data_IF_810561603982
#
_entry.id   IF_810561603982
#
_cell.length_a   1.000
_cell.length_b   1.000
_cell.length_c   1.000
_cell.angle_alpha   90.00
_cell.angle_beta   90.00
_cell.angle_gamma   90.00
#
_symmetry.space_group_name_H-M   'P 1'
#
loop_
_entity.id
_entity.type
_entity.pdbx_description
1 polymer ?
#
# COMPACT_ATOMS: atom_id res chain seq x y z
N UNK A 1 -3.26 22.82 29.28
CA UNK A 1 -1.80 24.03 29.01
C UNK A 1 -2.72 25.05 28.96
N UNK A 2 -1.92 26.39 29.69
CA UNK A 2 -2.37 27.85 30.05
C UNK A 2 -2.49 28.50 28.61
N UNK A 3 -2.02 27.65 27.11
CA UNK A 3 -2.01 28.58 25.94
C UNK A 3 -3.56 29.27 24.95
N UNK A 4 -3.93 27.92 25.52
CA UNK A 4 -5.26 27.68 24.85
C UNK A 4 -6.21 28.83 25.16
N UNK A 5 -5.95 28.85 27.00
CA UNK A 5 -7.23 29.34 27.68
C UNK A 5 -6.79 30.92 27.88
N UNK A 6 -5.78 31.59 28.01
CA UNK A 6 -5.48 33.05 27.92
C UNK A 6 -5.96 33.97 26.84
N UNK A 7 -6.24 33.51 25.85
CA UNK A 7 -7.04 34.53 24.60
C UNK A 7 -8.50 34.15 24.80
N UNK A 8 -9.00 33.18 25.35
CA UNK A 8 -10.70 33.37 25.38
C UNK A 8 -11.55 33.36 26.65
N UNK A 9 -10.98 33.73 27.99
CA UNK A 9 -11.69 34.48 29.27
C UNK A 9 -11.30 35.28 29.71
N UNK A 10 -12.22 36.11 30.56
CA UNK A 10 -11.77 37.41 31.44
C UNK A 10 -10.97 36.96 32.89
N UNK A 11 -10.03 37.93 32.86
CA UNK A 11 -9.04 37.59 33.77
C UNK A 11 -9.41 37.36 35.24
N UNK A 12 -10.40 37.05 35.91
CA UNK A 12 -10.91 36.56 36.62
C UNK A 12 -10.96 35.46 37.29
N UNK A 13 -11.38 34.72 35.92
CA UNK A 13 -12.18 33.53 35.98
C UNK A 13 -10.58 32.57 35.38
N UNK A 14 -9.65 33.06 35.48
CA UNK A 14 -8.25 32.40 34.71
C UNK A 14 -7.74 31.28 36.22
N UNK A 15 -7.43 32.31 37.59
CA UNK A 15 -6.89 31.70 38.72
C UNK A 15 -7.93 30.53 39.16
N UNK A 16 -8.63 30.36 38.95
CA UNK A 16 -10.05 29.11 39.88
C UNK A 16 -9.70 27.95 38.43
N UNK A 17 -9.49 28.11 37.31
CA UNK A 17 -9.07 27.01 36.71
C UNK A 17 -7.63 26.62 36.64
N UNK A 18 -6.92 26.87 36.83
CA UNK A 18 -5.74 26.66 36.77
C UNK A 18 -5.09 25.74 38.29
N UNK A 19 -5.97 25.86 39.47
CA UNK A 19 -6.16 25.26 40.87
C UNK A 19 -6.28 24.10 40.76
N UNK A 20 -7.46 23.81 39.71
CA UNK A 20 -8.11 22.41 39.72
C UNK A 20 -7.71 21.54 38.70
N UNK A 21 -7.49 20.32 38.16
CA UNK A 21 -7.33 19.62 37.57
C UNK A 21 -6.69 19.47 36.04
N UNK A 22 -5.31 19.14 36.24
CA UNK A 22 -4.86 18.95 34.82
C UNK A 22 -5.32 17.82 33.99
N UNK A 23 -6.36 16.81 34.58
CA UNK A 23 -6.93 16.10 33.44
C UNK A 23 -8.48 16.54 32.87
N UNK A 24 -9.15 17.03 33.95
CA UNK A 24 -10.18 17.85 33.51
C UNK A 24 -10.67 18.87 32.81
N UNK A 25 -9.47 19.42 32.70
CA UNK A 25 -9.34 20.35 31.87
C UNK A 25 -9.09 20.38 30.60
N UNK A 26 -8.32 19.22 30.21
CA UNK A 26 -8.00 18.74 29.10
C UNK A 26 -9.19 17.68 28.76
N UNK A 27 -10.03 17.33 29.34
CA UNK A 27 -11.27 16.40 29.20
C UNK A 27 -12.23 17.39 28.71
N UNK A 28 -12.65 18.64 29.50
CA UNK A 28 -13.37 19.38 29.17
C UNK A 28 -13.49 20.24 27.71
N UNK A 29 -12.17 21.06 27.75
CA UNK A 29 -11.89 21.57 26.21
C UNK A 29 -12.18 20.73 25.31
N UNK A 30 -11.69 19.10 25.50
CA UNK A 30 -12.11 17.98 24.41
C UNK A 30 -13.41 17.92 24.18
N UNK A 31 -14.10 18.14 25.25
CA UNK A 31 -15.78 17.79 25.24
C UNK A 31 -16.59 18.97 24.66
N UNK A 32 -16.43 19.85 24.62
CA UNK A 32 -16.41 21.37 24.27
C UNK A 32 -16.23 21.57 22.89
N UNK A 33 -14.78 21.23 22.44
CA UNK A 33 -14.41 20.63 20.92
C UNK A 33 -15.56 19.99 20.22
N UNK A 34 -15.51 19.13 20.46
CA UNK A 34 -15.92 17.82 20.26
C UNK A 34 -17.32 18.33 19.87
N UNK A 35 -18.18 18.91 21.07
CA UNK A 35 -19.36 19.47 20.76
C UNK A 35 -19.87 20.54 19.70
N UNK A 36 -18.93 21.66 19.76
CA UNK A 36 -18.85 22.55 19.30
C UNK A 36 -18.65 22.05 17.41
N UNK A 37 -17.62 20.86 17.20
CA UNK A 37 -17.93 19.96 15.70
C UNK A 37 -19.61 19.49 16.05
N UNK A 38 -20.12 18.90 16.51
CA UNK A 38 -21.14 17.91 16.23
C UNK A 38 -22.16 18.90 16.26
N UNK A 39 -22.03 20.65 16.58
CA UNK A 39 -22.98 21.37 16.40
C UNK A 39 -23.16 22.30 15.01
N UNK A 40 -21.43 22.42 14.46
CA UNK A 40 -21.47 22.78 12.98
C UNK A 40 -21.76 21.96 12.03
N UNK A 41 -22.58 21.58 11.46
CA UNK A 41 -22.64 20.25 10.13
C UNK A 41 -21.76 19.52 9.49
N UNK A 42 -22.38 19.06 8.69
CA UNK A 42 -20.86 18.31 8.01
C UNK A 42 -20.46 19.32 6.59
N UNK A 43 -20.83 20.56 6.16
CA UNK A 43 -20.16 21.63 5.42
C UNK A 43 -19.08 21.78 6.65
N UNK A 44 -17.73 21.86 5.54
CA UNK A 44 -16.56 22.75 5.82
C UNK A 44 -16.58 23.79 4.66
N UNK A 45 -17.38 24.91 5.08
CA UNK A 45 -16.13 26.18 3.86
C UNK A 45 -15.49 26.69 4.51
N UNK A 46 -14.28 25.77 3.65
CA UNK A 46 -12.94 26.28 3.31
C UNK A 46 -13.68 27.82 2.79
N UNK A 47 -12.95 29.10 4.03
CA UNK A 47 -13.43 30.33 3.84
C UNK A 47 -14.19 31.11 2.45
N UNK A 48 -15.04 32.05 2.37
CA UNK A 48 -15.12 33.61 2.02
C UNK A 48 -16.12 34.17 2.64
N UNK A 49 -15.78 35.13 3.06
CA UNK A 49 -16.42 36.53 2.57
C UNK A 49 -17.34 37.18 3.84
N UNK A 50 -16.82 38.61 4.17
CA UNK A 50 -17.70 39.47 4.14
C UNK A 50 -19.16 40.01 5.01
N UNK A 51 -18.84 40.78 5.84
CA UNK A 51 -20.10 41.28 6.84
C UNK A 51 -20.65 41.33 7.59
N UNK A 52 -20.22 41.87 8.50
CA UNK A 52 -21.14 42.19 9.79
C UNK A 52 -22.43 41.87 9.76
N UNK A 53 -22.41 41.10 11.15
CA UNK A 53 -23.57 41.77 12.67
C UNK A 53 -22.54 40.85 13.84
N UNK A 54 -22.55 41.74 14.70
CA UNK A 54 -22.02 41.42 16.33
C UNK A 54 -23.35 40.77 16.73
N UNK A 55 -23.17 38.93 16.93
CA UNK A 55 -23.72 38.25 17.99
C UNK A 55 -22.99 38.19 18.74
N UNK A 56 -22.81 38.02 19.97
CA UNK A 56 -22.55 37.63 20.99
C UNK A 56 -22.60 35.93 20.95
N UNK A 57 -21.91 35.35 20.08
CA UNK A 57 -21.96 33.67 20.37
C UNK A 57 -20.88 32.96 20.34
N UNK A 58 -20.90 31.91 21.32
CA UNK A 58 -19.94 30.76 22.00
C UNK A 58 -18.65 30.99 20.63
N UNK A 59 -17.45 31.32 21.45
CA UNK A 59 -16.35 30.91 20.75
C UNK A 59 -15.93 29.43 20.37
N UNK A 60 -15.53 29.70 18.92
CA UNK A 60 -15.66 29.25 17.91
C UNK A 60 -14.20 29.05 17.34
N UNK A 61 -13.25 28.39 17.77
CA UNK A 61 -12.65 27.98 17.47
C UNK A 61 -11.67 27.78 15.77
N UNK A 62 -11.27 29.30 15.25
CA UNK A 62 -11.05 29.28 14.14
C UNK A 62 -9.81 28.34 13.52
N UNK A 63 -10.09 27.29 13.08
CA UNK A 63 -9.04 26.21 13.13
C UNK A 63 -8.34 26.37 11.84
N UNK A 64 -8.52 27.55 10.53
CA UNK A 64 -8.25 27.58 9.61
C UNK A 64 -6.92 29.04 9.85
N UNK A 65 -7.06 29.98 11.06
CA UNK A 65 -6.34 31.04 11.23
C UNK A 65 -5.26 30.43 12.53
N UNK A 66 -4.98 29.47 12.89
CA UNK A 66 -3.76 28.75 12.90
C UNK A 66 -2.75 28.40 12.74
N UNK A 67 -1.57 28.88 12.94
CA UNK A 67 -0.23 28.39 12.25
C UNK A 67 -0.36 26.88 12.18
N UNK A 68 0.54 26.33 11.15
CA UNK A 68 0.90 24.98 11.65
C UNK A 68 2.06 24.69 13.14
N UNK A 69 2.39 25.49 13.36
CA UNK A 69 3.24 25.35 14.91
C UNK A 69 2.28 25.66 15.73
N UNK A 70 1.49 26.82 15.51
CA UNK A 70 0.42 27.28 17.41
C UNK A 70 -0.27 25.51 17.39
N UNK A 71 -0.60 24.89 15.95
CA UNK A 71 -1.69 23.92 16.09
C UNK A 71 -0.76 22.77 16.45
N UNK A 72 0.26 22.63 16.08
CA UNK A 72 1.19 21.42 16.56
C UNK A 72 1.47 21.57 17.81
N UNK A 73 1.70 23.27 18.38
CA UNK A 73 1.76 23.14 19.95
C UNK A 73 0.39 22.93 20.90
N UNK A 74 -0.41 23.41 19.94
CA UNK A 74 -1.62 23.02 20.74
C UNK A 74 -1.96 21.39 20.63
N UNK A 75 -1.86 20.71 19.70
CA UNK A 75 -1.65 19.21 20.08
C UNK A 75 -0.75 18.37 21.01
N UNK A 76 0.26 19.31 20.93
CA UNK A 76 1.75 18.63 22.10
C UNK A 76 1.05 19.13 23.30
N UNK A 77 0.31 20.00 23.88
CA UNK A 77 -0.19 20.51 24.94
C UNK A 77 -1.50 20.06 25.48
N UNK A 78 -1.60 19.08 24.31
CA UNK A 78 -2.73 18.49 24.85
C UNK A 78 -2.92 17.52 25.40
N UNK A 79 -1.62 16.91 24.41
CA UNK A 79 -0.99 15.19 24.57
C UNK A 79 -0.12 14.85 25.92
N UNK A 80 0.93 15.98 26.45
CA UNK A 80 1.12 16.10 27.46
C UNK A 80 1.12 17.17 28.69
N UNK A 81 0.77 16.78 30.00
CA UNK A 81 0.12 17.26 31.02
C UNK A 81 1.18 17.94 31.49
N UNK A 82 0.69 18.92 32.60
CA UNK A 82 1.58 20.46 33.00
C UNK A 82 2.91 19.70 33.81
N UNK A 83 2.97 18.08 33.50
CA UNK A 83 4.88 17.96 34.10
C UNK A 83 5.12 16.76 32.85
N UNK A 84 4.70 17.59 31.76
CA UNK A 84 5.54 17.44 30.70
C UNK A 84 5.22 15.96 30.56
N UNK A 85 4.30 14.66 31.11
CA UNK A 85 3.95 13.71 30.67
C UNK A 85 2.99 13.00 30.08
N UNK A 86 3.28 11.84 29.16
CA UNK A 86 1.74 12.06 28.27
C UNK A 86 0.66 11.38 28.94
N UNK A 87 -0.02 12.22 28.90
CA UNK A 87 -1.76 12.09 29.38
C UNK A 87 -2.19 11.06 28.90
N UNK A 88 -2.10 9.73 29.48
CA UNK A 88 -2.73 8.42 28.64
C UNK A 88 -4.03 9.01 28.57
N UNK A 89 -4.95 8.75 27.48
CA UNK A 89 -5.99 9.03 26.67
C UNK A 89 -7.08 8.23 27.38
N UNK A 90 -7.94 8.39 27.61
CA UNK A 90 -9.17 7.47 27.64
C UNK A 90 -9.57 6.81 26.09
N UNK A 91 -10.04 5.53 26.00
CA UNK A 91 -10.86 5.24 24.36
C UNK A 91 -11.38 6.30 24.01
N UNK A 92 -12.96 7.04 24.86
CA UNK A 92 -13.51 8.29 24.09
C UNK A 92 -12.36 9.81 24.18
N UNK A 93 -12.16 9.73 24.59
CA UNK A 93 -10.81 10.49 24.25
C UNK A 93 -10.33 10.58 23.20
N UNK A 94 -9.53 9.58 22.73
CA UNK A 94 -8.79 9.34 21.48
C UNK A 94 -9.91 9.64 19.95
N UNK A 95 -11.00 8.95 20.69
CA UNK A 95 -11.75 8.87 19.46
C UNK A 95 -12.17 10.41 18.99
N UNK A 96 -12.42 11.49 20.06
CA UNK A 96 -13.02 12.72 20.00
C UNK A 96 -11.26 13.21 19.11
N UNK A 97 -10.25 13.29 19.92
CA UNK A 97 -9.17 13.75 19.17
C UNK A 97 -8.74 13.24 18.16
N UNK A 98 -9.40 11.69 17.23
CA UNK A 98 -9.26 11.29 15.84
C UNK A 98 -9.98 11.65 15.11
N UNK A 99 -11.03 12.54 15.63
CA UNK A 99 -12.42 13.36 14.99
C UNK A 99 -11.67 14.88 14.64
N UNK A 100 -10.85 15.02 15.05
CA UNK A 100 -10.48 16.67 15.32
C UNK A 100 -9.76 17.08 13.78
N UNK A 101 -9.94 17.77 12.84
CA UNK A 101 -9.59 17.68 11.43
C UNK A 101 -8.06 18.77 11.48
N UNK A 102 -7.02 18.01 12.95
CA UNK A 102 -5.91 19.04 13.00
C UNK A 102 -4.79 18.56 12.33
N UNK A 103 -4.83 17.18 11.85
CA UNK A 103 -3.78 16.35 11.37
C UNK A 103 -3.05 16.85 10.29
N UNK A 104 -1.95 17.18 9.79
CA UNK A 104 -1.38 17.69 8.08
C UNK A 104 -1.23 15.93 7.70
N UNK A 105 -1.41 15.86 6.82
CA UNK A 105 -1.01 15.38 5.36
C UNK A 105 0.14 15.25 4.86
N UNK A 106 0.79 14.83 3.61
CA UNK A 106 1.82 15.68 3.27
C UNK A 106 1.38 16.09 1.91
N UNK A 107 0.40 16.30 1.25
CA UNK A 107 0.01 17.00 1.07
C UNK A 107 -0.50 18.45 1.51
N UNK A 108 -0.25 19.08 2.25
CA UNK A 108 -0.59 19.93 3.33
C UNK A 108 -1.72 20.51 3.69
N UNK A 109 -2.86 19.27 3.62
CA UNK A 109 -4.44 19.58 3.90
C UNK A 109 -3.99 18.90 4.93
N UNK A 110 -5.29 19.74 6.37
CA UNK A 110 -5.27 19.00 7.53
C UNK A 110 -6.96 18.20 7.69
N UNK A 111 -6.93 16.99 7.82
CA UNK A 111 -7.77 15.96 7.88
C UNK A 111 -8.24 15.39 9.38
N UNK A 112 -9.31 15.05 9.48
CA UNK A 112 -9.50 14.20 10.83
C UNK A 112 -8.90 12.65 10.42
N UNK A 113 -8.65 11.68 11.32
CA UNK A 113 -8.16 10.68 11.13
C UNK A 113 -9.14 9.43 11.51
N UNK A 114 -10.62 9.70 11.84
CA UNK A 114 -11.77 9.39 11.36
C UNK A 114 -12.58 9.74 10.25
N UNK A 115 -12.64 8.87 8.65
CA UNK A 115 -13.50 9.38 7.44
C UNK A 115 -14.82 9.88 8.07
N UNK A 116 -15.59 10.63 7.64
CA UNK A 116 -16.86 11.48 7.99
C UNK A 116 -17.73 10.23 7.65
N UNK A 117 -18.49 10.01 8.53
CA UNK A 117 -19.80 8.72 7.71
C UNK A 117 -19.72 7.61 8.23
N UNK A 118 -18.89 6.80 8.57
CA UNK A 118 -18.46 5.17 8.56
C UNK A 118 -18.65 4.85 10.24
N UNK A 119 -19.51 4.25 11.08
CA UNK A 119 -19.39 3.68 12.19
C UNK A 119 -18.31 2.61 12.18
N UNK A 120 -18.02 2.20 13.52
CA UNK A 120 -16.44 1.58 14.09
C UNK A 120 -16.86 0.01 13.56
N UNK A 121 -17.49 -0.37 12.50
CA UNK A 121 -17.74 -1.61 11.82
C UNK A 121 -17.13 -1.65 10.67
N UNK A 122 -16.83 -0.15 10.08
CA UNK A 122 -15.82 -0.61 8.33
C UNK A 122 -14.43 -1.00 8.61
N UNK A 123 -14.44 -2.30 8.83
CA UNK A 123 -12.88 -3.27 8.69
C UNK A 123 -12.56 -3.02 7.86
N UNK A 124 -12.73 -2.09 6.70
CA UNK A 124 -11.79 -2.29 5.35
C UNK A 124 -10.50 -1.37 5.78
N UNK A 125 -9.34 -2.14 5.42
CA UNK A 125 -7.93 -1.36 5.50
C UNK A 125 -7.23 0.10 4.57
N UNK A 126 -8.72 0.32 3.72
CA UNK A 126 -8.73 1.34 2.61
C UNK A 126 -9.15 3.01 3.42
N UNK A 127 -9.66 2.83 4.47
CA UNK A 127 -9.97 4.04 5.09
C UNK A 127 -8.89 4.57 6.46
N UNK A 128 -7.30 3.97 6.43
CA UNK A 128 -6.46 4.57 7.30
C UNK A 128 -5.32 5.40 7.14
N UNK A 129 -5.18 6.35 8.18
CA UNK A 129 -4.11 7.01 7.95
C UNK A 129 -2.76 6.58 8.75
N UNK A 130 -1.80 6.93 7.40
CA UNK A 130 -0.01 6.07 7.96
C UNK A 130 0.73 6.96 8.37
N UNK A 131 1.82 6.79 9.11
CA UNK A 131 3.08 7.32 9.56
C UNK A 131 4.18 6.47 8.19
N UNK A 132 5.22 7.06 7.93
CA UNK A 132 6.19 6.40 7.28
C UNK A 132 7.05 6.65 8.41
N UNK A 133 7.27 5.08 8.87
CA UNK A 133 8.50 4.38 9.15
C UNK A 133 9.34 4.48 8.32
N UNK A 134 10.95 5.30 8.89
CA UNK A 134 12.13 5.45 8.29
C UNK A 134 13.06 4.21 8.45
N UNK A 135 12.64 3.62 9.94
CA UNK A 135 13.37 2.79 10.06
C UNK A 135 13.03 1.01 9.38
N UNK A 136 11.51 1.39 9.04
CA UNK A 136 11.20 -0.10 8.16
C UNK A 136 11.32 0.28 6.90
N UNK A 137 12.36 0.94 5.92
CA UNK A 137 12.41 1.45 4.99
C UNK A 137 12.76 0.10 4.11
N UNK A 138 13.14 -0.71 4.79
CA UNK A 138 13.93 -1.76 3.62
C UNK A 138 15.01 -1.56 2.67
N UNK A 139 15.81 -0.33 3.25
CA UNK A 139 16.89 0.64 2.28
C UNK A 139 16.41 1.02 0.94
N UNK A 140 14.62 1.12 1.05
CA UNK A 140 14.10 2.34 -0.15
C UNK A 140 14.36 3.69 0.75
N UNK A 141 14.70 4.89 0.08
CA UNK A 141 14.56 6.03 -0.04
C UNK A 141 13.16 6.36 0.32
N UNK A 142 12.66 6.65 1.08
CA UNK A 142 11.46 6.69 0.87
C UNK A 142 10.63 8.23 0.36
N UNK A 143 11.56 9.31 0.28
CA UNK A 143 11.88 10.50 0.27
C UNK A 143 11.70 11.02 -1.83
N UNK A 144 12.88 9.91 -2.23
CA UNK A 144 12.58 9.93 -3.42
C UNK A 144 11.57 8.70 -4.16
N UNK A 145 11.03 8.17 -3.20
CA UNK A 145 9.90 7.73 -4.81
C UNK A 145 8.69 8.52 -5.04
N UNK A 146 8.02 8.33 -5.97
CA UNK A 146 6.96 9.27 -6.56
C UNK A 146 5.42 9.15 -6.25
N UNK A 147 5.65 9.69 -5.05
CA UNK A 147 3.91 9.66 -3.97
C UNK A 147 2.63 9.85 -4.81
N UNK A 148 1.94 9.21 -5.24
CA UNK A 148 0.56 9.74 -6.14
C UNK A 148 -0.09 10.24 -4.71
N UNK A 149 -1.17 11.12 -5.56
CA UNK A 149 -2.01 12.08 -4.74
C UNK A 149 -2.59 11.37 -3.41
N UNK A 150 -3.29 10.17 -3.55
CA UNK A 150 -4.03 9.28 -3.11
C UNK A 150 -2.81 8.65 -1.65
N UNK A 151 -1.22 8.88 -2.18
CA UNK A 151 -0.40 8.60 -0.98
C UNK A 151 -0.32 10.22 -0.30
N UNK A 152 0.00 10.95 -0.61
CA UNK A 152 0.03 11.91 0.14
C UNK A 152 -1.33 12.94 0.80
N UNK A 153 -2.39 12.25 0.09
CA UNK A 153 -3.43 12.73 1.35
C UNK A 153 -4.00 11.50 2.26
N UNK A 154 -3.38 10.09 2.73
CA UNK A 154 -3.29 9.40 3.49
C UNK A 154 -1.86 9.76 4.38
N UNK A 155 -0.55 9.70 4.07
CA UNK A 155 0.46 9.77 4.98
C UNK A 155 0.15 11.36 6.13
N UNK A 156 0.60 11.17 6.90
CA UNK A 156 0.87 12.39 7.68
C UNK A 156 2.12 12.70 7.42
N UNK A 157 2.56 14.16 7.84
CA UNK A 157 3.52 14.67 7.92
C UNK A 157 4.33 14.85 9.22
N UNK A 158 5.68 14.34 8.91
CA UNK A 158 6.50 14.08 9.84
C UNK A 158 6.42 14.84 10.64
N UNK A 159 6.10 14.76 12.02
CA UNK A 159 6.19 15.81 12.85
C UNK A 159 6.18 14.76 14.41
N UNK A 160 8.21 15.49 14.23
CA UNK A 160 8.77 14.41 15.97
C UNK A 160 8.30 14.74 17.22
N UNK A 161 7.47 15.66 17.10
CA UNK A 161 7.03 16.19 18.18
C UNK A 161 5.62 15.99 18.73
N UNK A 162 5.07 14.82 17.45
CA UNK A 162 3.44 14.29 17.78
C UNK A 162 3.76 12.86 17.77
N UNK A 163 4.77 12.30 17.76
CA UNK A 163 5.42 10.50 17.49
C UNK A 163 4.52 10.46 18.85
N UNK A 164 4.11 10.41 19.87
CA UNK A 164 4.00 9.38 20.83
C UNK A 164 2.71 10.30 20.93
N UNK A 165 1.82 11.44 20.91
CA UNK A 165 0.40 11.41 20.29
C UNK A 165 0.04 10.35 19.21
N UNK A 166 0.80 9.96 17.89
CA UNK A 166 0.26 9.50 17.26
C UNK A 166 0.13 8.10 17.36
N UNK A 167 0.99 7.66 18.14
CA UNK A 167 1.16 6.43 18.71
C UNK A 167 0.05 5.89 19.55
N UNK A 168 -0.49 6.61 20.53
CA UNK A 168 -1.81 6.77 21.53
C UNK A 168 -2.97 6.49 20.49
N UNK A 169 -3.05 7.84 19.47
CA UNK A 169 -3.84 8.10 18.67
C UNK A 169 -4.08 6.83 17.81
N UNK A 170 -2.91 5.48 17.98
CA UNK A 170 -3.07 4.36 17.09
C UNK A 170 -2.98 4.62 15.76
N UNK A 171 -2.47 5.38 15.04
CA UNK A 171 -2.39 5.59 13.52
C UNK A 171 -0.88 4.60 13.20
N UNK A 172 -1.31 4.07 12.44
CA UNK A 172 -0.57 3.02 11.65
C UNK A 172 1.07 3.44 11.61
N UNK A 173 1.81 2.98 11.42
CA UNK A 173 2.83 2.68 10.80
C UNK A 173 3.42 1.89 9.36
N UNK A 174 3.75 2.55 8.44
CA UNK A 174 4.03 2.15 7.34
C UNK A 174 5.20 2.15 6.97
N UNK A 175 5.93 0.91 6.76
CA UNK A 175 7.09 0.92 6.36
C UNK A 175 7.20 1.24 4.40
N UNK A 176 8.84 0.84 3.91
CA UNK A 176 8.66 0.82 2.21
C UNK A 176 7.97 -0.31 1.44
N UNK A 177 8.07 -0.99 2.07
CA UNK A 177 7.06 -2.51 1.28
C UNK A 177 5.62 -2.24 1.47
N UNK A 178 5.31 -1.42 1.91
CA UNK A 178 3.64 -1.01 2.67
C UNK A 178 3.19 -0.21 2.17
N UNK A 179 3.87 1.28 1.31
CA UNK A 179 3.94 1.99 0.72
C UNK A 179 3.80 1.47 -0.65
N UNK A 180 4.90 0.71 -1.06
CA UNK A 180 4.94 0.20 -2.14
C UNK A 180 3.67 -0.67 -2.52
N UNK A 181 2.96 -1.70 -1.96
CA UNK A 181 1.91 -2.39 -1.66
C UNK A 181 0.90 -1.65 -1.82
N UNK A 182 0.58 -1.02 -0.72
CA UNK A 182 -0.80 -0.16 -1.21
C UNK A 182 -1.16 1.21 -1.87
N UNK A 183 0.19 1.73 -2.05
CA UNK A 183 -0.68 3.23 -2.93
C UNK A 183 0.64 3.19 -4.14
N UNK A 184 1.74 2.61 -4.26
CA UNK A 184 2.41 3.03 -5.99
C UNK A 184 2.16 1.52 -6.49
N UNK A 185 2.18 0.70 -6.34
CA UNK A 185 1.32 -0.50 -7.29
C UNK A 185 0.17 -0.40 -7.59
N UNK A 186 -0.39 -0.14 -6.97
CA UNK A 186 -2.07 0.22 -7.50
C UNK A 186 -2.68 1.43 -8.26
N UNK A 187 -1.28 2.10 -7.61
CA UNK A 187 -1.64 3.48 -8.76
C UNK A 187 -0.10 3.37 -10.10
N UNK A 188 0.21 2.12 -10.43
CA UNK A 188 1.70 2.06 -11.41
C UNK A 188 1.14 2.56 -12.49
N UNK A 189 0.07 2.39 -13.11
CA UNK A 189 -0.39 2.53 -14.59
C UNK A 189 -0.48 4.01 -14.71
N UNK A 190 -0.82 4.81 -13.54
CA UNK A 190 -0.50 6.20 -13.71
C UNK A 190 0.30 6.87 -13.47
N UNK A 191 1.48 6.15 -13.13
CA UNK A 191 2.75 6.83 -12.69
C UNK A 191 3.64 7.02 -14.28
N UNK A 192 4.33 8.20 -14.70
CA UNK A 192 5.22 8.35 -16.05
C UNK A 192 5.97 6.99 -15.68
N UNK A 193 6.33 6.93 -17.37
CA UNK A 193 7.50 5.82 -17.50
C UNK A 193 9.02 6.20 -16.58
N UNK A 194 9.62 7.27 -16.37
CA UNK A 194 10.36 7.67 -15.81
C UNK A 194 10.74 7.18 -13.98
N UNK A 195 9.17 7.24 -13.30
CA UNK A 195 9.00 7.07 -12.35
C UNK A 195 8.63 5.38 -12.07
N UNK A 196 7.90 4.87 -13.36
CA UNK A 196 8.15 3.65 -13.45
C UNK A 196 9.31 2.66 -13.51
N UNK A 197 10.41 3.34 -13.88
CA UNK A 197 11.38 2.93 -13.98
C UNK A 197 12.34 3.20 -12.75
N UNK A 198 12.74 4.15 -12.15
CA UNK A 198 12.66 4.59 -10.41
C UNK A 198 12.30 3.45 -9.97
N UNK A 199 10.92 3.22 -9.75
CA UNK A 199 10.22 2.46 -8.83
C UNK A 199 10.67 0.96 -8.74
N UNK A 200 10.75 0.67 -10.05
CA UNK A 200 10.88 -0.85 -10.58
C UNK A 200 12.85 -1.24 -10.33
N UNK A 201 13.21 -0.11 -10.71
CA UNK A 201 15.21 0.21 -10.05
C UNK A 201 15.37 -0.47 -8.62
N UNK A 202 14.26 0.61 -7.61
CA UNK A 202 14.44 0.44 -6.21
C UNK A 202 14.06 -0.69 -5.84
N UNK A 203 12.83 -1.40 -6.51
CA UNK A 203 12.17 -2.70 -5.80
C UNK A 203 13.62 -3.67 -5.97
N UNK A 204 14.15 -3.87 -7.44
CA UNK A 204 15.37 -4.90 -7.82
C UNK A 204 16.34 -5.18 -6.62
N UNK A 205 16.70 -3.31 -6.49
CA UNK A 205 18.12 -3.60 -5.48
C UNK A 205 17.88 -3.57 -3.87
N UNK A 206 16.75 -4.00 -4.10
CA UNK A 206 16.38 -4.01 -2.13
C UNK A 206 15.32 -5.19 -2.38
N UNK A 207 15.39 -5.94 -3.30
CA UNK A 207 14.54 -7.21 -3.29
C UNK A 207 14.31 -8.26 -2.12
N UNK A 208 15.77 -8.10 -1.63
CA UNK A 208 16.10 -9.38 -0.41
C UNK A 208 15.51 -8.91 0.74
N UNK A 209 14.92 -7.62 0.76
CA UNK A 209 14.45 -7.04 2.18
C UNK A 209 13.27 -7.09 1.66
N UNK A 210 12.98 -6.98 0.76
CA UNK A 210 11.20 -6.85 0.33
C UNK A 210 10.32 -8.06 0.42
N UNK A 211 11.10 -9.06 -0.31
CA UNK A 211 10.58 -10.28 -0.55
C UNK A 211 9.74 -10.96 1.08
N UNK A 212 10.30 -10.30 1.80
CA UNK A 212 9.67 -11.08 3.28
C UNK A 212 8.48 -10.76 3.42
N UNK A 213 8.32 -9.21 3.13
CA UNK A 213 6.56 -8.78 3.56
C UNK A 213 5.43 -9.39 2.03
N UNK A 214 4.68 -10.17 2.33
CA UNK A 214 3.96 -10.88 1.48
C UNK A 214 2.95 -9.55 1.20
N UNK A 215 2.45 -8.75 1.26
CA UNK A 215 1.70 -8.10 1.10
C UNK A 215 2.33 -7.35 -0.35
N UNK A 216 3.70 -7.03 -0.27
CA UNK A 216 4.01 -6.71 -1.21
C UNK A 216 4.30 -7.34 -2.63
N UNK A 217 4.52 -8.85 -1.76
CA UNK A 217 4.81 -10.06 -3.34
C UNK A 217 3.47 -10.22 -3.74
N UNK A 218 2.69 -9.77 -3.27
CA UNK A 218 1.03 -10.37 -3.81
C UNK A 218 0.65 -9.31 -4.46
N UNK A 219 1.18 -8.23 -4.34
CA UNK A 219 0.65 -7.14 -4.97
C UNK A 219 1.57 -6.89 -6.42
N UNK A 220 2.52 -7.51 -6.56
CA UNK A 220 3.23 -7.50 -7.66
C UNK A 220 3.26 -8.50 -8.47
N UNK A 221 2.09 -9.34 -7.59
CA UNK A 221 1.94 -10.57 -8.57
C UNK A 221 0.69 -10.05 -9.65
N UNK A 222 -0.36 -9.25 -9.04
CA UNK A 222 -1.21 -8.63 -9.82
C UNK A 222 -0.95 -7.86 -10.60
N UNK A 223 -0.08 -7.11 -10.54
CA UNK A 223 0.21 -6.08 -10.90
C UNK A 223 1.00 -6.35 -12.67
N UNK A 224 0.42 -5.60 -13.80
CA UNK A 224 0.66 -6.12 -15.04
C UNK A 224 1.78 -5.34 -15.70
N UNK A 225 3.17 -5.09 -14.80
CA UNK A 225 4.34 -3.94 -14.72
C UNK A 225 5.16 -4.64 -16.01
N UNK A 226 5.13 -5.90 -16.80
CA UNK A 226 5.96 -6.64 -17.56
C UNK A 226 5.30 -6.61 -19.05
N UNK A 227 4.98 -4.50 -19.64
CA UNK A 227 4.56 -4.48 -20.79
C UNK A 227 3.17 -4.95 -21.04
N UNK A 228 2.72 -4.90 -19.40
CA UNK A 228 0.81 -4.62 -19.75
C UNK A 228 0.69 -6.74 -19.37
N UNK A 229 1.56 -7.10 -18.64
CA UNK A 229 1.55 -8.28 -18.54
C UNK A 229 1.91 -8.97 -17.36
N UNK A 230 1.62 -9.77 -16.45
CA UNK A 230 1.50 -10.44 -14.92
C UNK A 230 2.59 -11.40 -15.01
N UNK A 231 3.51 -11.25 -14.00
CA UNK A 231 4.53 -12.44 -14.37
C UNK A 231 4.29 -13.76 -14.32
N UNK A 232 3.23 -14.24 -13.22
CA UNK A 232 2.20 -15.50 -13.77
C UNK A 232 1.73 -15.63 -15.14
N UNK A 233 1.45 -15.05 -16.06
CA UNK A 233 1.32 -15.41 -17.48
C UNK A 233 2.40 -15.65 -18.15
N UNK A 234 3.53 -15.55 -17.70
CA UNK A 234 4.89 -15.79 -18.48
C UNK A 234 5.43 -16.74 -17.99
N UNK A 235 6.49 -17.38 -19.35
CA UNK A 235 7.50 -18.54 -18.94
C UNK A 235 8.66 -17.82 -18.18
N UNK A 236 9.29 -18.58 -18.04
CA UNK A 236 11.11 -18.69 -17.30
C UNK A 236 12.16 -18.68 -18.88
N UNK A 237 12.92 -17.56 -18.50
CA UNK A 237 13.58 -18.04 -20.37
C UNK A 237 14.48 -18.71 -19.82
N UNK A 238 15.23 -19.23 -18.48
CA UNK A 238 16.14 -20.45 -18.05
C UNK A 238 15.45 -21.77 -18.48
N UNK A 239 14.00 -21.79 -18.90
CA UNK A 239 14.04 -22.86 -18.97
C UNK A 239 13.97 -23.58 -20.57
N UNK A 240 15.29 -24.19 -21.08
CA UNK A 240 15.33 -24.75 -22.09
C UNK A 240 14.28 -25.40 -23.01
N UNK A 241 13.53 -26.24 -22.46
CA UNK A 241 12.52 -26.74 -23.11
C UNK A 241 11.26 -25.58 -23.54
N UNK A 242 10.71 -24.84 -22.36
CA UNK A 242 10.02 -23.91 -22.74
C UNK A 242 10.40 -22.92 -23.80
N UNK A 243 11.54 -22.73 -23.89
CA UNK A 243 11.91 -21.35 -24.85
C UNK A 243 12.34 -22.37 -26.16
N UNK A 244 12.20 -23.56 -26.22
CA UNK A 244 12.06 -24.17 -27.72
C UNK A 244 10.83 -24.32 -27.88
N UNK A 245 10.06 -25.04 -27.30
CA UNK A 245 8.65 -25.37 -27.89
C UNK A 245 7.72 -23.60 -27.96
N UNK A 246 8.33 -22.51 -27.80
CA UNK A 246 7.35 -21.35 -27.93
C UNK A 246 8.47 -20.28 -28.35
N UNK A 247 9.39 -20.76 -28.97
CA UNK A 247 10.10 -19.42 -29.86
C UNK A 247 9.86 -18.72 -30.69
N UNK A 248 8.48 -19.61 -31.56
CA UNK A 248 7.56 -18.35 -32.03
C UNK A 248 6.41 -17.92 -31.20
N UNK A 249 6.79 -17.73 -29.98
CA UNK A 249 5.63 -16.60 -29.46
C UNK A 249 6.69 -16.44 -28.28
N UNK A 250 7.49 -15.12 -28.65
CA UNK A 250 7.86 -14.18 -28.10
C UNK A 250 7.19 -13.35 -26.77
N UNK A 251 6.08 -13.45 -27.09
CA UNK A 251 5.40 -12.39 -25.84
C UNK A 251 5.03 -13.51 -24.38
N UNK A 252 5.38 -15.09 -24.92
CA UNK A 252 5.19 -15.63 -23.81
C UNK A 252 6.12 -15.37 -22.36
N UNK A 253 7.15 -14.81 -22.89
CA UNK A 253 8.69 -14.66 -22.06
C UNK A 253 8.24 -13.18 -21.30
N UNK A 254 9.23 -12.80 -20.42
CA UNK A 254 9.17 -11.49 -19.84
C UNK A 254 10.12 -10.34 -21.05
N UNK A 255 9.58 -9.55 -21.42
CA UNK A 255 10.44 -8.18 -21.92
C UNK A 255 12.11 -8.66 -21.92
N UNK A 256 12.68 -8.23 -22.89
CA UNK A 256 14.03 -8.52 -23.02
C UNK A 256 14.52 -7.49 -22.01
N UNK A 257 14.26 -6.06 -21.45
CA UNK A 257 14.84 -5.50 -20.26
C UNK A 257 14.82 -6.38 -18.65
N UNK A 258 13.86 -7.15 -18.49
CA UNK A 258 13.68 -7.92 -17.80
C UNK A 258 14.67 -9.15 -17.55
N UNK A 259 14.33 -9.87 -18.77
CA UNK A 259 15.03 -11.22 -19.15
C UNK A 259 16.47 -11.54 -19.15
N UNK A 260 16.98 -10.52 -19.67
CA UNK A 260 18.23 -10.30 -19.57
C UNK A 260 19.12 -9.72 -18.24
N UNK A 261 18.37 -9.71 -17.08
CA UNK A 261 19.06 -9.91 -15.88
C UNK A 261 18.49 -10.69 -14.59
N UNK A 262 19.54 -11.51 -14.54
CA UNK A 262 19.19 -12.49 -13.46
C UNK A 262 18.84 -12.08 -12.22
N UNK A 263 19.00 -10.99 -11.64
CA UNK A 263 18.50 -10.14 -10.72
C UNK A 263 16.50 -9.83 -10.50
N UNK A 264 16.13 -9.12 -11.95
CA UNK A 264 14.91 -9.91 -12.24
C UNK A 264 14.49 -10.96 -12.46
N UNK A 265 15.23 -11.68 -13.24
CA UNK A 265 14.60 -13.33 -12.98
C UNK A 265 14.03 -14.07 -11.89
N UNK A 266 14.80 -13.56 -10.71
CA UNK A 266 14.67 -14.06 -9.44
C UNK A 266 13.48 -13.59 -8.68
N UNK A 267 13.22 -11.94 -9.07
CA UNK A 267 12.21 -11.15 -8.74
C UNK A 267 11.02 -11.80 -8.98
N UNK A 268 11.14 -12.11 -10.39
CA UNK A 268 9.43 -13.01 -11.28
C UNK A 268 9.60 -13.99 -10.70
N UNK A 269 10.44 -14.59 -10.45
CA UNK A 269 10.24 -16.06 -9.76
C UNK A 269 9.30 -15.84 -8.36
N UNK A 270 9.70 -15.50 -7.86
CA UNK A 270 8.94 -14.98 -6.56
C UNK A 270 7.87 -14.72 -6.74
N UNK A 271 7.37 -13.84 -7.74
CA UNK A 271 6.21 -12.79 -7.86
C UNK A 271 5.38 -13.92 -8.85
N UNK A 272 5.98 -14.93 -9.33
CA UNK A 272 4.95 -15.85 -9.85
C UNK A 272 5.38 -16.19 -11.22
N UNK A 273 6.49 -16.53 -11.97
CA UNK A 273 7.21 -16.86 -12.93
C UNK A 273 6.80 -17.98 -13.03
N UNK A 274 6.31 -18.47 -14.44
CA UNK A 274 6.10 -20.13 -14.39
C UNK A 274 7.71 -20.33 -14.83
N UNK A 275 8.00 -20.57 -13.52
CA UNK A 275 9.28 -21.45 -13.94
C UNK A 275 9.46 -22.84 -14.04
N UNK A 276 8.65 -23.54 -14.12
CA UNK A 276 8.30 -25.61 -14.16
C UNK A 276 6.98 -25.46 -14.93
N UNK A 277 7.18 -26.81 -15.70
CA UNK A 277 6.08 -27.28 -16.11
C UNK A 277 4.99 -27.81 -15.29
N UNK A 278 4.07 -27.11 -14.67
CA UNK A 278 2.37 -27.87 -14.29
C UNK A 278 1.91 -28.19 -15.57
N UNK A 279 0.71 -29.28 -15.01
CA UNK A 279 -0.34 -29.85 -15.87
C UNK A 279 -0.73 -28.96 -16.86
N UNK A 280 -0.79 -27.66 -16.80
CA UNK A 280 -1.91 -26.78 -17.69
C UNK A 280 -0.43 -26.47 -18.64
N UNK A 281 0.64 -26.05 -18.49
CA UNK A 281 2.01 -25.93 -19.06
C UNK A 281 2.03 -27.32 -19.82
N UNK A 282 2.12 -28.16 -19.55
CA UNK A 282 2.94 -29.43 -20.01
C UNK A 282 1.20 -29.66 -21.21
N UNK A 283 -0.21 -29.78 -21.17
CA UNK A 283 -0.97 -29.74 -22.36
C UNK A 283 -0.86 -28.68 -23.28
N UNK A 284 -0.29 -27.31 -22.91
CA UNK A 284 -0.51 -26.06 -23.73
C UNK A 284 1.17 -26.22 -24.37
N UNK A 285 1.95 -27.00 -24.08
CA UNK A 285 3.06 -27.40 -24.79
C UNK A 285 3.09 -28.51 -25.47
N UNK A 286 2.57 -29.57 -25.24
CA UNK A 286 1.46 -30.94 -26.43
C UNK A 286 0.75 -30.59 -27.22
N UNK A 287 -0.03 -29.49 -27.08
CA UNK A 287 -1.20 -28.94 -27.97
C UNK A 287 -0.29 -27.96 -29.12
N UNK A 288 0.70 -27.75 -28.75
CA UNK A 288 1.49 -26.19 -29.66
C UNK A 288 2.28 -27.96 -30.38
N UNK A 289 3.19 -28.59 -30.04
CA UNK A 289 3.39 -29.44 -30.87
C UNK A 289 2.67 -30.28 -31.71
N UNK A 290 1.70 -30.20 -31.19
CA UNK A 290 0.65 -31.07 -32.50
C UNK A 290 0.11 -29.98 -33.46
N UNK A 291 -0.25 -28.85 -32.94
CA UNK A 291 -0.57 -27.78 -34.10
C UNK A 291 0.92 -27.46 -35.24
N UNK A 292 1.90 -27.98 -34.76
CA UNK A 292 2.78 -27.79 -35.27
C UNK A 292 3.63 -29.03 -36.71
N UNK A 293 2.98 -30.11 -36.18
CA UNK A 293 3.46 -31.38 -36.27
C UNK A 293 2.52 -31.59 -38.03
N UNK A 294 3.50 -32.14 -39.12
CA UNK A 294 3.35 -31.98 -40.56
C UNK A 294 3.81 -33.79 -40.64
N UNK A 295 3.43 -34.32 -41.85
CA UNK A 295 3.79 -35.51 -42.34
C UNK A 295 4.95 -34.95 -43.49
N UNK A 296 5.96 -35.37 -43.17
CA UNK A 296 7.01 -36.28 -42.27
C UNK A 296 7.39 -35.23 -41.05
N UNK A 297 7.40 -35.78 -39.68
CA UNK A 297 7.81 -34.84 -38.85
C UNK A 297 9.29 -34.58 -39.14
N UNK A 298 9.04 -32.83 -38.29
CA UNK A 298 10.55 -32.47 -38.48
C UNK A 298 11.44 -32.99 -37.36
N UNK A 299 12.98 -33.03 -37.26
CA UNK A 299 13.60 -33.48 -36.69
C UNK A 299 13.71 -32.67 -35.57
N UNK A 300 13.35 -31.25 -35.13
CA UNK A 300 13.53 -30.59 -34.67
C UNK A 300 12.23 -30.59 -33.34
N UNK A 301 10.96 -31.21 -34.22
CA UNK A 301 9.43 -30.95 -33.28
C UNK A 301 10.21 -32.57 -32.86
N UNK A 302 10.59 -33.61 -33.38
CA UNK A 302 10.37 -34.79 -33.01
C UNK A 302 11.29 -34.94 -31.35
N UNK A 303 12.54 -33.97 -31.50
CA UNK A 303 13.17 -33.79 -30.37
C UNK A 303 12.63 -33.19 -29.30
N UNK A 304 11.42 -31.85 -29.52
CA UNK A 304 10.89 -31.38 -28.67
C UNK A 304 9.80 -32.27 -28.03
N UNK A 305 9.45 -33.02 -28.72
CA UNK A 305 8.05 -34.18 -28.39
C UNK A 305 8.99 -34.81 -27.76
N UNK A 306 10.08 -35.57 -27.65
CA UNK A 306 10.81 -36.29 -26.95
C UNK A 306 11.36 -35.87 -25.63
N UNK A 307 11.95 -34.80 -25.47
CA UNK A 307 11.99 -33.98 -24.34
C UNK A 307 11.09 -33.78 -23.31
N UNK A 308 9.93 -33.11 -23.85
CA UNK A 308 8.01 -33.09 -23.18
C UNK A 308 8.03 -34.58 -22.45
N UNK A 309 7.78 -35.63 -23.42
CA UNK A 309 7.41 -37.00 -22.78
C UNK A 309 8.87 -37.78 -21.85
N UNK A 310 10.35 -37.23 -21.64
CA UNK A 310 10.90 -37.18 -21.05
C UNK A 310 10.87 -36.78 -19.47
N UNK A 311 10.44 -35.30 -19.32
CA UNK A 311 9.88 -34.12 -18.69
C UNK A 311 8.52 -35.19 -18.32
N UNK A 312 7.59 -35.50 -18.53
CA UNK A 312 6.43 -36.52 -18.03
C UNK A 312 6.69 -37.50 -17.41
N UNK A 313 7.86 -38.55 -17.81
CA UNK A 313 8.17 -39.64 -17.31
C UNK A 313 8.86 -39.37 -16.23
N UNK A 314 9.84 -38.22 -15.85
CA UNK A 314 10.81 -38.00 -14.60
C UNK A 314 10.44 -37.54 -13.64
N UNK A 315 9.19 -36.51 -13.76
CA UNK A 315 7.70 -35.93 -12.98
C UNK A 315 6.50 -36.86 -12.83
N UNK A 316 6.11 -38.22 -13.09
CA UNK A 316 5.48 -38.59 -13.44
C UNK A 316 4.08 -38.88 -11.95
N UNK A 317 4.93 -38.52 -11.34
CA UNK A 317 4.06 -38.41 -9.57
C UNK A 317 3.55 -37.19 -9.40
N UNK A 318 4.18 -36.09 -9.86
CA UNK A 318 3.57 -34.79 -9.85
C UNK A 318 2.04 -34.54 -11.08
N UNK A 319 2.38 -35.40 -11.82
CA UNK A 319 1.37 -34.93 -13.25
C UNK A 319 0.61 -36.35 -12.82
N UNK A 320 0.51 -37.27 -12.41
CA UNK A 320 -0.42 -38.36 -12.21
C UNK A 320 -1.89 -38.13 -11.61
N UNK A 321 -3.00 -37.81 -12.50
CA UNK A 321 -4.23 -37.35 -12.65
C UNK A 321 -5.08 -38.08 -13.42
N UNK A 322 -6.12 -38.46 -13.40
CA UNK A 322 -7.53 -39.16 -14.30
C UNK A 322 -7.88 -38.24 -15.55
N UNK A 323 -8.20 -36.98 -15.00
CA UNK A 323 -8.24 -35.79 -15.54
C UNK A 323 -7.46 -35.41 -16.85
N UNK A 324 -5.89 -35.11 -16.46
CA UNK A 324 -4.95 -34.78 -17.13
C UNK A 324 -4.54 -35.61 -18.09
N UNK A 325 -4.57 -36.69 -17.46
CA UNK A 325 -4.35 -38.28 -18.68
C UNK A 325 -4.98 -38.49 -19.89
N UNK A 326 -6.72 -37.76 -19.50
CA UNK A 326 -7.77 -37.64 -20.47
C UNK A 326 -7.57 -36.71 -21.36
N UNK A 327 -7.33 -35.35 -20.89
CA UNK A 327 -6.70 -34.39 -21.91
C UNK A 327 -5.18 -34.74 -23.15
N UNK A 328 -4.67 -35.52 -21.78
CA UNK A 328 -3.23 -35.89 -23.08
C UNK A 328 -3.48 -36.84 -24.16
N UNK A 329 -4.28 -37.61 -23.60
CA UNK A 329 -5.02 -38.90 -24.75
C UNK A 329 -5.42 -38.16 -25.93
N UNK A 330 -6.23 -37.08 -25.98
CA UNK A 330 -6.44 -36.14 -27.16
C UNK A 330 -5.72 -35.84 -27.88
N UNK A 331 -4.33 -35.82 -27.39
CA UNK A 331 -3.20 -34.82 -28.12
C UNK A 331 -2.51 -35.93 -28.89
N UNK A 332 -2.66 -35.79 -30.37
CA UNK A 332 -2.12 -36.86 -31.53
C UNK A 332 -0.46 -36.87 -31.89
N UNK A 333 0.21 -36.23 -30.80
CA UNK A 333 1.79 -35.96 -30.75
C UNK A 333 2.35 -36.73 -29.91
N UNK A 334 1.75 -37.25 -28.90
CA UNK A 334 2.66 -38.12 -27.90
C UNK A 334 2.20 -39.77 -28.42
N UNK A 335 3.28 -40.46 -28.80
CA UNK A 335 3.70 -41.27 -29.33
C UNK A 335 2.71 -42.21 -28.18
N UNK A 336 1.88 -43.40 -29.20
CA UNK A 336 1.22 -44.57 -28.36
C UNK A 336 1.89 -45.67 -27.98
N UNK A 337 3.16 -45.26 -28.84
CA UNK A 337 4.11 -46.86 -28.58
C UNK A 337 5.62 -46.61 -27.69
N UNK A 338 5.03 -47.17 -26.46
CA UNK A 338 6.45 -47.69 -25.52
C UNK A 338 7.00 -48.13 -25.79
#
# INVERSE_FOLDING_TARGET
CPVVELAYFPGDQRAALVEQDDQAATRAILSSLHDLRSATGPSYPLDEGVGGVEEAGNPRLRWGSLSPTQMDDFLQDLSHGANSSMVSLAPSDRDKFRALPAFETLSGSRVALVAPGRGILSRGNDDQFYRLDRDSSAGLDLEALPLPPAATERLLAPKPRLQDLYQDLGVARLGGAGLLARFLLPSFGALTEQEKEALLAAVVVNWEALKEERELVDALREVPFLDGARAGALYDPRNELLRDIFADAPRAFPPARFAGSPAWLAVLADVGLRTGIDKETFLECARRLEAKAAEPLPFGLASQATRLLRHLLTHFQDFYDPAFARELAEVAVVPVEL
#
